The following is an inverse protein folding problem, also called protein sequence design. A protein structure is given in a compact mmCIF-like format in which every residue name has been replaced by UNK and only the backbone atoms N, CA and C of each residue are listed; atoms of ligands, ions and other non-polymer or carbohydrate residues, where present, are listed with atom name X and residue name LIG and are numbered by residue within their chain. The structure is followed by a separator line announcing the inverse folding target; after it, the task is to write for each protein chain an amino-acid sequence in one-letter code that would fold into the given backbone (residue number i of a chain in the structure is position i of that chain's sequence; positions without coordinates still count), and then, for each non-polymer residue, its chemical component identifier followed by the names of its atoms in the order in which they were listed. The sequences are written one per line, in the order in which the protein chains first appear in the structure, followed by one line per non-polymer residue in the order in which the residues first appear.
data_IF_898608984267
#
_entry.id   IF_898608984267
#
_cell.length_a   1.000
_cell.length_b   1.000
_cell.length_c   1.000
_cell.angle_alpha   90.00
_cell.angle_beta   90.00
_cell.angle_gamma   90.00
#
_symmetry.space_group_name_H-M   'P 1'
#
loop_
_entity.id
_entity.type
_entity.pdbx_description
1 polymer ?
#
# COMPACT_ATOMS: atom_id res chain seq x y z
N UNK A 1 51.52 20.76 43.21
CA UNK A 1 49.89 20.88 42.79
C UNK A 1 49.42 20.50 41.32
N UNK A 2 49.31 19.03 41.26
CA UNK A 2 48.87 18.69 39.94
C UNK A 2 47.46 18.92 39.42
N UNK A 3 47.15 19.89 38.64
CA UNK A 3 46.07 20.07 37.46
C UNK A 3 45.59 19.42 37.22
N UNK A 4 44.54 18.46 37.16
CA UNK A 4 44.30 17.46 35.96
C UNK A 4 43.70 18.20 35.27
N UNK A 5 43.82 18.38 33.85
CA UNK A 5 42.73 18.24 32.88
C UNK A 5 41.82 17.56 32.46
N UNK A 6 40.48 17.66 32.77
CA UNK A 6 39.59 16.53 32.47
C UNK A 6 38.88 17.03 31.47
N UNK A 7 39.00 15.72 30.78
CA UNK A 7 38.95 16.02 28.71
C UNK A 7 37.50 15.77 28.98
N UNK A 8 37.01 16.64 28.82
CA UNK A 8 35.11 16.78 28.40
C UNK A 8 35.23 15.99 26.79
N UNK A 9 34.80 14.57 26.72
CA UNK A 9 33.99 14.16 25.97
C UNK A 9 32.72 14.30 25.62
N UNK A 10 32.89 15.66 24.79
CA UNK A 10 31.31 15.48 24.38
C UNK A 10 31.16 14.73 23.11
N UNK A 11 30.14 13.65 24.11
CA UNK A 11 29.36 12.58 23.11
C UNK A 11 28.42 13.67 22.52
N UNK A 12 28.81 14.01 21.37
CA UNK A 12 27.33 14.18 20.51
C UNK A 12 26.76 12.91 19.79
N UNK A 13 25.52 12.92 20.62
CA UNK A 13 24.53 12.03 19.98
C UNK A 13 24.46 12.28 18.74
N UNK A 14 24.61 11.90 17.79
CA UNK A 14 24.12 11.99 16.76
C UNK A 14 22.99 11.26 16.39
N UNK A 15 21.69 12.57 16.77
CA UNK A 15 20.27 11.54 15.84
C UNK A 15 20.80 11.43 14.86
N UNK A 16 20.68 10.58 13.81
CA UNK A 16 20.95 10.39 12.52
C UNK A 16 19.16 9.98 12.66
N UNK A 17 18.79 11.04 12.33
CA UNK A 17 17.32 11.30 11.58
C UNK A 17 17.89 10.16 10.48
N UNK A 18 16.86 8.92 9.97
CA UNK A 18 17.04 8.22 9.23
C UNK A 18 16.03 8.90 7.93
N UNK A 19 16.67 9.30 6.82
CA UNK A 19 15.71 9.56 5.47
C UNK A 19 14.78 8.59 6.09
N UNK A 20 13.62 9.53 5.99
CA UNK A 20 12.35 8.73 5.88
C UNK A 20 11.48 8.84 3.98
N UNK A 21 11.90 7.51 3.75
CA UNK A 21 11.51 7.65 2.08
C UNK A 21 10.20 8.19 1.91
N UNK A 22 10.22 8.59 0.63
CA UNK A 22 8.79 8.75 0.31
C UNK A 22 8.03 7.92 -0.08
N UNK A 23 6.57 8.17 0.09
CA UNK A 23 5.62 6.31 -0.38
C UNK A 23 5.87 6.13 -1.93
N UNK A 24 6.40 4.96 -1.95
CA UNK A 24 6.51 4.34 -3.61
C UNK A 24 5.80 3.33 -3.71
N UNK A 25 5.68 2.81 -4.62
CA UNK A 25 5.46 1.49 -5.65
C UNK A 25 6.19 0.60 -4.62
N UNK A 26 7.23 0.74 -4.23
CA UNK A 26 8.36 -0.46 -4.32
C UNK A 26 8.12 -0.47 -1.94
N UNK A 27 8.00 0.43 -1.47
CA UNK A 27 7.77 0.46 -0.54
C UNK A 27 6.22 -0.37 0.33
N UNK A 28 5.09 0.23 -1.05
CA UNK A 28 4.10 -0.51 -0.68
C UNK A 28 4.12 -1.85 -1.47
N UNK A 29 4.95 -2.46 -1.72
CA UNK A 29 5.07 -3.98 -2.84
C UNK A 29 4.89 -4.88 -1.35
N UNK A 30 3.70 -5.65 -1.66
CA UNK A 30 4.09 -7.13 -0.47
C UNK A 30 4.34 -8.56 -1.23
N UNK A 31 5.30 -8.87 0.12
CA UNK A 31 5.70 -10.12 -0.84
C UNK A 31 5.26 -11.37 0.07
N UNK A 32 5.05 -12.66 0.24
CA UNK A 32 4.34 -13.77 0.34
C UNK A 32 4.88 -15.02 0.33
N UNK A 33 5.77 -16.12 0.71
CA UNK A 33 6.18 -17.09 0.06
C UNK A 33 5.73 -18.52 0.98
N UNK A 34 5.09 -19.18 0.18
CA UNK A 34 4.56 -20.74 1.00
C UNK A 34 4.33 -21.62 -0.03
N UNK A 35 3.51 -22.96 0.21
CA UNK A 35 3.09 -23.64 -0.53
C UNK A 35 1.42 -23.24 -1.65
N UNK A 36 1.64 -23.00 -2.59
CA UNK A 36 0.30 -23.15 -3.72
C UNK A 36 -0.03 -23.84 -4.39
N UNK A 37 -1.25 -24.62 -4.67
CA UNK A 37 -2.19 -25.25 -5.62
C UNK A 37 -2.06 -24.68 -7.34
N UNK A 38 -1.42 -25.01 -8.11
CA UNK A 38 -2.17 -24.30 -9.29
C UNK A 38 -3.10 -25.16 -10.26
N UNK A 39 -3.93 -24.27 -10.80
CA UNK A 39 -5.51 -25.21 -11.22
C UNK A 39 -5.07 -25.26 -12.41
N UNK A 40 -3.96 -25.62 -12.97
CA UNK A 40 -3.86 -25.63 -14.63
C UNK A 40 -4.03 -25.19 -15.79
N UNK A 41 -4.76 -23.93 -14.93
CA UNK A 41 -5.38 -23.05 -16.30
C UNK A 41 -4.28 -21.60 -16.18
N UNK A 42 -3.41 -21.75 -15.51
CA UNK A 42 -2.33 -20.57 -15.07
C UNK A 42 -2.10 -19.83 -14.21
N UNK A 43 -3.81 -20.24 -12.83
CA UNK A 43 -4.42 -19.67 -11.79
C UNK A 43 -3.75 -20.71 -10.77
N UNK A 44 -4.04 -19.78 -9.17
CA UNK A 44 -2.88 -20.85 -8.49
C UNK A 44 -3.98 -20.20 -6.89
N UNK A 45 -4.14 -21.10 -6.23
CA UNK A 45 -5.25 -21.35 -4.84
C UNK A 45 -4.33 -21.15 -3.58
N UNK A 46 -4.61 -20.77 -2.48
CA UNK A 46 -4.13 -21.38 -1.12
C UNK A 46 -3.91 -20.30 -0.51
N UNK A 47 -3.70 -20.37 1.14
CA UNK A 47 -2.98 -19.43 2.28
C UNK A 47 -1.57 -19.27 2.47
N UNK A 48 -0.66 -18.20 1.87
CA UNK A 48 0.71 -18.25 2.12
C UNK A 48 0.98 -17.02 2.90
N UNK A 49 1.70 -17.02 3.69
CA UNK A 49 2.39 -16.11 5.13
C UNK A 49 2.99 -14.68 3.88
N UNK A 50 2.75 -13.53 4.50
CA UNK A 50 3.88 -12.10 3.94
C UNK A 50 5.12 -12.63 4.49
N UNK A 51 6.04 -13.00 3.49
CA UNK A 51 7.85 -12.48 4.27
C UNK A 51 8.28 -10.85 3.82
N UNK A 52 9.78 -11.27 4.73
CA UNK A 52 9.97 -9.71 4.93
C UNK A 52 10.39 -9.21 3.03
N UNK A 53 10.00 -8.04 2.91
CA UNK A 53 10.40 -7.16 1.84
C UNK A 53 11.39 -6.73 1.77
N UNK A 54 11.56 -5.75 0.25
CA UNK A 54 12.92 -4.85 0.21
C UNK A 54 13.30 -3.81 0.99
N UNK A 55 12.03 -3.05 1.69
CA UNK A 55 11.31 -1.70 2.27
C UNK A 55 11.25 -1.91 3.77
N UNK A 56 11.84 -2.45 4.57
CA UNK A 56 11.87 -2.57 5.86
C UNK A 56 12.74 -2.03 6.57
N UNK A 57 12.13 -1.08 7.36
CA UNK A 57 12.74 -0.30 9.14
C UNK A 57 12.96 -0.92 9.88
N UNK A 58 13.64 -2.42 10.31
CA UNK A 58 14.40 -2.27 11.76
C UNK A 58 14.39 -0.92 12.34
N UNK A 59 13.48 -0.74 13.20
CA UNK A 59 13.88 0.36 14.32
C UNK A 59 12.72 1.82 14.05
N UNK A 60 11.91 1.42 13.18
CA UNK A 60 10.87 2.02 12.57
C UNK A 60 10.15 3.07 13.43
N UNK A 61 10.28 4.66 13.49
CA UNK A 61 9.65 5.62 14.59
C UNK A 61 7.98 4.47 15.33
N UNK A 62 8.41 5.11 16.50
CA UNK A 62 7.64 4.51 17.92
C UNK A 62 8.16 2.73 18.21
N UNK A 63 8.95 2.14 17.53
CA UNK A 63 9.80 0.99 18.40
C UNK A 63 10.51 2.11 19.15
N UNK A 64 10.53 0.69 20.79
CA UNK A 64 11.88 1.33 21.27
C UNK A 64 12.39 0.40 21.48
N UNK A 65 14.05 0.68 21.78
CA UNK A 65 14.91 -0.27 22.24
C UNK A 65 14.59 -1.01 23.32
N UNK A 66 14.84 -2.05 23.41
CA UNK A 66 14.65 -2.81 24.74
C UNK A 66 15.79 -3.57 25.16
N UNK A 67 16.37 -3.21 25.65
CA UNK A 67 17.95 -3.50 26.48
C UNK A 67 17.87 -4.95 26.80
N UNK A 68 16.81 -4.82 27.72
CA UNK A 68 16.43 -6.59 28.42
C UNK A 68 16.18 -7.84 27.26
N UNK A 69 15.22 -7.49 26.02
CA UNK A 69 15.22 -8.40 24.89
C UNK A 69 16.55 -8.02 24.17
N UNK A 70 16.82 -7.26 23.57
CA UNK A 70 17.71 -6.79 22.73
C UNK A 70 17.46 -7.03 21.17
N UNK A 71 16.33 -6.14 21.07
CA UNK A 71 15.51 -5.53 19.90
C UNK A 71 14.48 -4.72 20.17
N UNK A 72 13.95 -4.28 18.78
CA UNK A 72 13.29 -3.21 19.04
C UNK A 72 11.75 -3.73 18.96
N UNK A 73 10.90 -2.89 19.90
CA UNK A 73 9.45 -4.05 20.39
C UNK A 73 8.17 -2.12 19.82
N UNK A 74 7.78 -2.53 19.81
CA UNK A 74 6.27 -2.36 19.48
C UNK A 74 6.00 -1.73 21.09
N UNK A 75 4.66 -0.73 21.04
CA UNK A 75 4.37 -0.34 22.40
C UNK A 75 3.82 -1.30 23.15
N UNK A 76 3.33 -3.11 22.33
CA UNK A 76 2.38 -4.06 22.96
C UNK A 76 3.66 -4.99 23.58
N UNK A 77 4.79 -4.80 23.15
CA UNK A 77 6.30 -5.41 23.88
C UNK A 77 6.18 -6.40 22.97
N UNK A 78 5.89 -6.32 21.85
CA UNK A 78 6.71 -7.23 20.27
C UNK A 78 7.74 -6.99 19.71
N UNK A 79 8.31 -7.99 19.04
CA UNK A 79 9.82 -7.50 18.36
C UNK A 79 8.95 -6.71 17.41
N UNK A 80 9.37 -5.82 17.02
CA UNK A 80 9.09 -4.79 15.64
C UNK A 80 9.86 -5.29 14.48
N UNK A 81 9.10 -6.19 13.77
CA UNK A 81 9.43 -6.72 12.58
C UNK A 81 8.98 -5.77 11.44
N UNK A 82 8.89 -4.66 10.95
CA UNK A 82 8.48 -3.70 9.97
C UNK A 82 7.09 -4.38 9.17
N UNK A 83 7.19 -3.97 8.23
CA UNK A 83 5.72 -3.59 7.63
C UNK A 83 5.74 -3.12 5.97
N UNK A 84 4.36 -2.71 5.75
CA UNK A 84 4.66 -2.16 4.15
C UNK A 84 3.58 -0.75 3.47
N UNK A 85 3.61 -0.53 3.19
CA UNK A 85 2.94 1.02 2.94
C UNK A 85 1.56 0.88 2.67
N UNK A 86 0.70 1.57 2.85
CA UNK A 86 -0.46 1.67 1.96
C UNK A 86 -0.36 3.06 0.71
N UNK A 87 -0.46 2.32 -0.15
CA UNK A 87 0.40 3.35 -1.48
C UNK A 87 -1.08 4.36 -1.33
N UNK A 88 -1.30 5.12 -0.67
CA UNK A 88 -2.19 6.30 -0.40
C UNK A 88 -2.09 7.23 -1.42
N UNK A 89 -2.97 7.80 -1.88
CA UNK A 89 -3.07 8.65 -2.65
C UNK A 89 -2.29 10.51 -1.96
N UNK A 90 -1.57 10.71 -2.80
CA UNK A 90 -0.74 11.94 -2.14
C UNK A 90 -2.09 13.52 -2.59
N UNK A 91 -2.02 14.02 -1.31
CA UNK A 91 -2.83 14.83 -1.10
C UNK A 91 -4.10 14.36 -1.06
N UNK A 92 -4.47 13.00 -0.76
CA UNK A 92 -6.20 12.80 -0.96
C UNK A 92 -6.49 12.84 0.75
N UNK A 93 -8.12 13.00 0.84
CA UNK A 93 -8.59 13.41 2.27
C UNK A 93 -8.71 11.69 2.50
N UNK A 94 -8.16 11.74 3.89
CA UNK A 94 -8.57 10.18 4.48
C UNK A 94 -9.12 10.53 6.10
N UNK A 95 -9.69 9.42 6.38
CA UNK A 95 -10.43 9.00 7.97
C UNK A 95 -9.06 9.08 8.78
N UNK A 96 -9.24 9.51 10.30
CA UNK A 96 -7.77 9.46 10.53
C UNK A 96 -7.94 8.09 12.07
N UNK A 97 -7.42 7.82 12.59
CA UNK A 97 -7.32 6.90 13.51
C UNK A 97 -8.63 6.61 14.75
N UNK A 98 -9.98 6.29 14.56
CA UNK A 98 -11.05 6.15 15.51
C UNK A 98 -12.20 6.92 15.60
N UNK A 99 -11.84 7.55 14.44
CA UNK A 99 -13.14 9.07 13.84
C UNK A 99 -13.87 8.83 12.64
N UNK A 100 -13.95 7.79 12.25
CA UNK A 100 -14.80 7.23 11.26
C UNK A 100 -16.44 7.83 11.50
N UNK A 101 -16.68 8.48 10.50
CA UNK A 101 -17.90 9.45 10.43
C UNK A 101 -18.32 10.22 11.17
N UNK A 102 -17.46 10.64 12.56
CA UNK A 102 -17.71 11.17 13.82
C UNK A 102 -18.01 13.12 13.80
N UNK A 103 -17.84 13.17 12.48
CA UNK A 103 -17.71 14.74 12.34
C UNK A 103 -17.22 15.08 10.76
N UNK A 104 -17.40 16.61 10.38
CA UNK A 104 -16.95 16.53 8.87
C UNK A 104 -15.99 16.52 8.02
N UNK A 105 -16.29 16.01 6.92
CA UNK A 105 -15.02 15.70 6.02
C UNK A 105 -14.71 17.17 5.27
N UNK A 106 -13.67 17.45 5.79
CA UNK A 106 -13.01 18.78 5.68
C UNK A 106 -11.61 18.58 5.15
N UNK A 107 -11.11 17.73 6.00
CA UNK A 107 -9.47 17.68 5.70
C UNK A 107 -8.56 18.45 6.42
N UNK A 108 -9.00 18.65 7.45
CA UNK A 108 -8.53 19.77 8.26
C UNK A 108 -9.50 19.68 9.79
N UNK A 109 -8.54 19.17 10.56
CA UNK A 109 -9.38 18.12 11.73
C UNK A 109 -9.22 17.62 12.61
N UNK A 110 -9.86 16.74 13.32
CA UNK A 110 -9.76 15.92 14.46
C UNK A 110 -10.28 14.47 13.63
N UNK A 111 -11.13 14.68 12.57
CA UNK A 111 -11.64 13.75 11.84
C UNK A 111 -11.07 12.80 10.60
N UNK A 112 -10.86 14.28 9.82
CA UNK A 112 -10.17 13.90 8.48
C UNK A 112 -9.26 14.72 8.27
N UNK A 113 -7.78 14.27 7.82
CA UNK A 113 -6.22 14.77 7.53
C UNK A 113 -5.93 14.53 6.19
N UNK A 114 -5.35 15.05 5.05
CA UNK A 114 -4.83 15.40 3.91
C UNK A 114 -3.61 14.07 3.68
N UNK A 115 -3.40 13.30 3.37
CA UNK A 115 -2.63 12.24 3.17
C UNK A 115 -0.99 12.81 2.47
N UNK A 116 -0.19 13.22 3.17
CA UNK A 116 0.71 14.11 2.63
C UNK A 116 2.24 12.73 1.95
N UNK A 117 2.96 13.19 1.28
CA UNK A 117 3.68 12.65 0.39
C UNK A 117 4.87 11.46 1.06
N UNK A 118 4.97 11.69 2.01
CA UNK A 118 6.05 11.43 3.13
C UNK A 118 5.75 9.79 4.37
N UNK A 119 4.52 9.68 3.95
CA UNK A 119 4.26 8.65 4.49
C UNK A 119 4.69 7.59 4.54
N UNK A 120 5.85 6.97 4.67
CA UNK A 120 6.31 5.44 4.53
C UNK A 120 5.89 4.68 5.95
N UNK A 121 6.11 3.09 5.74
CA UNK A 121 5.86 2.45 7.02
C UNK A 121 6.71 2.94 7.60
N UNK A 122 5.58 3.51 9.11
CA UNK A 122 6.61 3.48 10.43
C UNK A 122 7.36 5.14 9.82
N UNK A 123 7.62 5.53 9.31
CA UNK A 123 7.91 7.30 8.92
C UNK A 123 8.04 8.16 9.90
N UNK A 124 6.80 8.62 11.00
CA UNK A 124 6.49 9.47 12.07
C UNK A 124 5.12 8.45 12.54
N UNK A 125 4.36 9.25 13.94
CA UNK A 125 3.27 9.37 14.68
C UNK A 125 2.69 10.09 13.59
N UNK A 126 1.17 9.85 13.02
CA UNK A 126 0.54 10.38 12.89
C UNK A 126 -0.81 10.82 13.12
N UNK A 127 -1.71 11.31 12.62
CA UNK A 127 -3.34 10.89 12.89
C UNK A 127 -3.72 9.98 12.43
N UNK A 128 -3.22 8.99 11.87
CA UNK A 128 -3.64 7.21 11.50
C UNK A 128 -2.54 6.73 12.58
N UNK A 129 -2.15 7.24 13.79
CA UNK A 129 -1.69 6.36 14.90
C UNK A 129 -0.61 7.09 15.61
N UNK A 130 -0.30 6.82 16.68
CA UNK A 130 0.78 7.70 17.14
C UNK A 130 2.35 6.84 16.65
N UNK A 131 2.14 5.25 16.29
CA UNK A 131 3.49 4.56 15.57
C UNK A 131 3.01 4.28 14.47
N UNK A 132 1.72 4.78 13.67
CA UNK A 132 1.20 4.11 12.78
C UNK A 132 0.70 5.15 11.65
N UNK A 133 1.60 5.42 10.73
CA UNK A 133 1.52 6.20 9.83
C UNK A 133 0.21 5.01 8.86
N UNK A 134 -0.63 5.73 7.74
CA UNK A 134 -1.35 4.70 7.32
C UNK A 134 -0.53 3.52 6.66
N UNK A 135 -0.28 2.34 7.33
CA UNK A 135 0.81 1.41 7.35
C UNK A 135 0.28 0.31 7.46
N UNK A 136 0.76 -0.80 7.04
CA UNK A 136 0.75 -1.90 7.60
C UNK A 136 1.73 -2.59 8.39
N UNK A 137 1.58 -2.72 9.58
CA UNK A 137 2.12 -2.95 10.45
C UNK A 137 2.53 -4.44 10.81
N UNK A 138 3.72 -4.51 11.25
CA UNK A 138 4.18 -6.26 11.51
C UNK A 138 3.57 -7.06 10.34
N UNK A 139 4.40 -7.37 9.59
CA UNK A 139 3.97 -7.96 7.79
C UNK A 139 3.98 -9.36 8.48
N UNK A 140 4.59 -10.31 9.50
CA UNK A 140 4.32 -11.53 9.59
C UNK A 140 2.64 -11.56 10.12
N UNK A 141 2.28 -10.91 10.47
CA UNK A 141 0.95 -11.51 11.08
C UNK A 141 0.12 -11.45 9.47
N UNK A 142 0.32 -11.44 8.11
CA UNK A 142 -0.59 -10.90 7.37
C UNK A 142 -0.22 -12.39 6.68
N UNK A 143 -1.84 -12.68 5.53
CA UNK A 143 -1.47 -13.65 5.18
C UNK A 143 -2.49 -13.66 3.71
N UNK A 144 -1.70 -13.92 2.59
CA UNK A 144 -2.35 -13.87 1.22
C UNK A 144 -3.38 -15.37 1.21
N UNK A 145 -4.57 -14.79 0.94
CA UNK A 145 -5.10 -15.71 0.34
C UNK A 145 -5.75 -15.20 -0.94
N UNK A 146 -5.57 -16.53 -1.78
CA UNK A 146 -6.04 -16.88 -3.22
C UNK A 146 -7.20 -18.01 -3.54
N UNK A 147 -8.21 -17.72 -3.61
CA UNK A 147 -9.67 -18.31 -3.48
C UNK A 147 -9.63 -19.12 -5.23
N UNK A 148 -10.35 -19.60 -5.10
CA UNK A 148 -10.79 -20.85 -6.27
C UNK A 148 -11.73 -19.99 -7.23
N UNK A 149 -12.54 -18.96 -6.78
CA UNK A 149 -13.57 -18.50 -7.35
C UNK A 149 -12.75 -17.13 -8.23
N UNK A 150 -11.58 -17.03 -8.28
CA UNK A 150 -10.96 -16.24 -8.61
C UNK A 150 -10.79 -14.47 -7.79
N UNK A 151 -11.27 -14.85 -6.21
CA UNK A 151 -11.13 -13.67 -5.58
C UNK A 151 -9.64 -13.93 -4.48
N UNK A 152 -9.60 -12.54 -4.00
CA UNK A 152 -8.10 -12.52 -2.91
C UNK A 152 -8.10 -11.95 -2.13
N UNK A 153 -7.88 -11.82 -1.03
CA UNK A 153 -7.68 -11.10 0.20
C UNK A 153 -5.99 -10.83 0.99
N UNK A 154 -5.80 -10.09 1.58
CA UNK A 154 -4.75 -10.04 2.65
C UNK A 154 -5.39 -9.83 3.80
N UNK A 155 -5.32 -11.17 4.51
CA UNK A 155 -5.79 -10.89 6.30
C UNK A 155 -4.97 -10.38 7.14
N UNK A 156 -5.52 -9.48 7.60
CA UNK A 156 -4.03 -9.09 8.99
C UNK A 156 -4.97 -9.38 10.55
N UNK A 157 -4.10 -10.00 10.96
CA UNK A 157 -3.81 -10.37 12.85
C UNK A 157 -5.14 -11.48 12.92
N UNK A 158 -5.88 -12.04 11.69
CA UNK A 158 -6.47 -12.82 11.69
C UNK A 158 -8.25 -12.35 12.14
N UNK A 159 -8.20 -10.63 12.02
CA UNK A 159 -9.79 -10.12 12.34
C UNK A 159 -10.57 -9.45 10.78
N UNK A 160 -9.98 -9.06 10.01
CA UNK A 160 -10.25 -8.78 8.72
C UNK A 160 -9.45 -8.72 7.49
N UNK A 161 -9.90 -8.41 6.41
CA UNK A 161 -9.14 -8.11 5.60
C UNK A 161 -8.53 -6.89 5.21
N UNK A 162 -7.25 -7.07 5.14
CA UNK A 162 -6.51 -5.32 5.07
C UNK A 162 -6.53 -4.50 3.63
N UNK A 163 -6.85 -5.94 2.68
CA UNK A 163 -7.05 -5.90 1.50
C UNK A 163 -7.76 -6.60 0.56
N UNK A 164 -8.85 -7.01 -0.27
CA UNK A 164 -9.46 -7.76 -0.95
C UNK A 164 -9.68 -7.51 -2.45
N UNK A 165 -9.78 -8.52 -2.89
CA UNK A 165 -11.04 -8.26 -4.33
C UNK A 165 -10.56 -9.62 -5.17
N UNK A 166 -10.55 -9.54 -6.71
CA UNK A 166 -10.65 -9.79 -7.70
C UNK A 166 -9.45 -9.73 -8.35
N UNK A 167 -8.68 -11.20 -8.78
CA UNK A 167 -7.80 -11.70 -9.56
C UNK A 167 -8.08 -12.02 -11.10
N UNK A 168 -7.13 -11.51 -11.84
CA UNK A 168 -7.29 -11.73 -12.88
C UNK A 168 -6.41 -12.25 -13.34
N UNK A 169 -6.12 -13.95 -13.52
CA UNK A 169 -4.76 -14.75 -13.80
C UNK A 169 -4.49 -14.29 -15.00
N UNK A 170 -4.74 -13.93 -16.48
CA UNK A 170 -4.52 -14.09 -17.56
C UNK A 170 -3.69 -12.20 -17.75
N UNK A 171 -4.15 -11.10 -17.30
CA UNK A 171 -3.66 -10.07 -16.95
C UNK A 171 -2.55 -10.19 -15.86
N UNK A 172 -2.39 -10.78 -14.87
CA UNK A 172 -1.79 -11.08 -13.57
C UNK A 172 -2.28 -9.99 -12.90
N UNK A 173 -3.33 -9.00 -12.89
CA UNK A 173 -3.91 -8.26 -11.90
C UNK A 173 -5.05 -8.69 -10.93
N UNK A 174 -4.79 -7.84 -10.02
CA UNK A 174 -5.40 -7.95 -8.19
C UNK A 174 -6.07 -6.66 -8.36
N UNK A 175 -7.39 -6.31 -7.97
CA UNK A 175 -8.10 -5.56 -8.21
C UNK A 175 -8.30 -5.04 -6.66
N UNK A 176 -8.26 -4.13 -6.11
CA UNK A 176 -8.87 -4.09 -4.79
C UNK A 176 -10.14 -3.61 -4.52
N UNK A 177 -11.05 -4.20 -4.11
CA UNK A 177 -11.87 -3.62 -3.70
C UNK A 177 -12.69 -2.64 -2.78
N UNK A 178 -13.35 -1.30 -3.76
CA UNK A 178 -13.24 0.19 -3.00
C UNK A 178 -12.78 0.91 -3.69
N UNK A 179 -13.03 1.97 -3.64
CA UNK A 179 -11.64 2.95 -3.86
C UNK A 179 -11.06 3.28 -3.18
N UNK A 180 -10.79 2.87 -1.60
CA UNK A 180 -10.33 3.26 -0.75
C UNK A 180 -9.55 2.04 0.42
N UNK A 181 -9.04 2.03 0.78
CA UNK A 181 -8.41 1.08 1.75
C UNK A 181 -9.08 1.33 2.98
N UNK A 182 -10.11 0.66 3.18
CA UNK A 182 -10.82 0.54 4.55
C UNK A 182 -11.28 -0.77 5.22
N UNK A 183 -9.85 -0.97 5.93
CA UNK A 183 -9.90 -1.87 7.36
C UNK A 183 -10.75 -1.82 8.26
N UNK A 184 -11.41 -2.57 9.10
CA UNK A 184 -12.31 -2.54 10.07
C UNK A 184 -11.01 -3.36 11.24
N UNK A 185 -10.69 -2.78 12.28
CA UNK A 185 -9.91 -3.14 13.25
C UNK A 185 -10.08 -3.00 14.85
N UNK A 186 -9.73 -3.92 15.83
CA UNK A 186 -10.63 -3.60 16.56
C UNK A 186 -10.22 -2.31 17.66
N UNK A 187 -9.63 -1.12 17.23
CA UNK A 187 -9.28 -0.43 17.55
C UNK A 187 -9.86 1.33 16.81
N UNK A 188 -10.81 0.70 15.55
CA UNK A 188 -11.47 1.63 14.91
C UNK A 188 -11.71 1.18 13.39
N UNK A 189 -11.86 2.04 12.56
CA UNK A 189 -11.94 1.54 11.31
C UNK A 189 -10.98 3.37 10.40
N UNK A 190 -10.42 2.68 9.39
CA UNK A 190 -9.77 3.90 8.83
C UNK A 190 -9.87 3.87 7.12
N UNK A 191 -10.08 4.43 6.67
CA UNK A 191 -10.51 4.79 5.29
C UNK A 191 -9.86 6.17 4.40
N UNK A 192 -8.76 5.50 3.49
CA UNK A 192 -7.77 6.09 3.00
C UNK A 192 -7.97 5.99 1.51
N UNK A 193 -8.42 6.95 0.60
CA UNK A 193 -7.69 6.52 -0.73
C UNK A 193 -6.38 6.26 -0.69
N UNK A 194 -6.91 5.16 -2.09
CA UNK A 194 -5.21 4.51 -3.08
C UNK A 194 -5.00 5.43 -4.08
N UNK A 195 -3.64 5.52 -4.51
CA UNK A 195 -3.42 6.33 -5.32
C UNK A 195 -3.25 4.93 -6.70
N UNK A 196 -3.19 3.63 -6.45
CA UNK A 196 -3.34 2.72 -7.00
C UNK A 196 -4.31 1.49 -6.58
N UNK A 197 -5.95 1.62 -7.79
CA UNK A 197 -6.74 0.49 -7.48
C UNK A 197 -6.58 -1.12 -7.33
N UNK A 198 -5.12 -1.79 -7.68
CA UNK A 198 -5.05 -2.75 -7.73
C UNK A 198 -2.88 -3.06 -7.78
N UNK A 199 -2.97 -4.26 -7.80
CA UNK A 199 -1.45 -4.65 -7.55
C UNK A 199 -1.24 -5.69 -9.25
N UNK A 200 0.06 -5.65 -9.66
CA UNK A 200 0.39 -6.39 -10.59
C UNK A 200 1.05 -8.06 -9.65
N UNK A 201 0.15 -8.99 -9.98
CA UNK A 201 0.66 -10.13 -9.34
C UNK A 201 1.83 -10.86 -10.30
N UNK A 202 3.12 -11.36 -9.25
CA UNK A 202 4.14 -12.37 -9.91
C UNK A 202 4.11 -13.38 -8.86
N UNK A 203 3.84 -14.75 -9.90
CA UNK A 203 4.35 -15.66 -8.97
C UNK A 203 5.74 -16.35 -9.58
N UNK A 204 6.26 -16.58 -8.50
CA UNK A 204 7.45 -17.27 -9.38
C UNK A 204 7.49 -18.55 -8.15
N UNK A 205 7.96 -19.65 -8.87
CA UNK A 205 8.31 -21.11 -7.90
C UNK A 205 9.27 -21.16 -7.55
N UNK A 206 10.07 -21.23 -6.48
CA UNK A 206 10.80 -22.14 -5.69
C UNK A 206 11.77 -23.47 -5.97
N UNK A 207 12.54 -23.98 -6.90
CA UNK A 207 12.33 -25.42 -7.28
C UNK A 207 13.25 -25.59 -6.33
N UNK A 208 14.15 -25.62 -5.38
CA UNK A 208 14.37 -26.20 -4.20
C UNK A 208 13.55 -26.63 -3.39
N UNK A 209 12.62 -25.27 -3.26
CA UNK A 209 11.79 -25.76 -1.56
C UNK A 209 10.48 -25.98 -2.13
N UNK A 210 9.84 -26.27 -3.31
CA UNK A 210 8.38 -26.67 -3.93
C UNK A 210 7.88 -25.48 -3.22
N UNK A 211 7.68 -24.60 -3.18
CA UNK A 211 7.37 -23.30 -2.56
C UNK A 211 7.34 -22.24 -3.87
N UNK A 212 6.29 -21.42 -3.20
CA UNK A 212 6.08 -20.38 -4.75
C UNK A 212 6.02 -18.98 -3.54
N UNK A 213 7.02 -17.98 -4.53
CA UNK A 213 7.24 -16.50 -3.94
C UNK A 213 6.20 -15.48 -4.62
N UNK A 214 5.04 -14.87 -3.98
CA UNK A 214 3.77 -14.12 -4.60
C UNK A 214 4.51 -12.86 -4.05
N UNK A 215 4.95 -12.22 -5.39
CA UNK A 215 4.83 -10.55 -5.07
C UNK A 215 3.89 -9.73 -5.71
N UNK A 216 3.13 -8.45 -4.68
CA UNK A 216 1.64 -7.85 -5.32
C UNK A 216 2.45 -6.19 -5.11
N UNK A 217 3.09 -5.51 -6.38
CA UNK A 217 3.42 -4.60 -6.88
C UNK A 217 1.68 -3.14 -6.98
N UNK A 218 1.83 -2.16 -6.20
CA UNK A 218 0.96 -1.09 -6.75
C UNK A 218 1.18 -1.33 -8.10
N UNK A 219 -0.45 -1.03 -9.01
CA UNK A 219 -0.08 -0.79 -10.20
C UNK A 219 -1.43 -0.04 -10.21
N UNK A 220 -1.27 1.28 -10.95
CA UNK A 220 -2.67 1.62 -11.29
C UNK A 220 -2.50 1.05 -12.86
N UNK A 221 -4.21 1.14 -13.04
CA UNK A 221 -4.84 1.27 -14.23
C UNK A 221 -4.36 2.41 -15.33
N UNK A 222 -3.13 2.06 -16.36
CA UNK A 222 -3.55 3.02 -17.16
C UNK A 222 -5.05 3.04 -17.67
N UNK A 223 -5.03 4.43 -18.46
CA UNK A 223 -6.43 4.04 -19.06
C UNK A 223 -6.56 3.60 -20.35
N UNK A 224 -5.68 2.84 -20.95
CA UNK A 224 -5.19 2.14 -21.76
C UNK A 224 -5.61 0.94 -22.19
N UNK A 225 -6.41 0.10 -21.38
CA UNK A 225 -6.56 -1.69 -21.56
C UNK A 225 -8.15 -1.46 -21.73
N UNK A 226 -9.16 -1.47 -23.14
CA UNK A 226 -9.85 -1.70 -23.20
C UNK A 226 -10.54 -3.17 -22.01
N UNK A 227 -11.81 -3.11 -21.50
CA UNK A 227 -12.32 -4.82 -21.01
C UNK A 227 -11.73 -5.66 -22.20
N UNK A 228 -11.34 -6.87 -21.73
CA UNK A 228 -11.07 -8.14 -22.99
C UNK A 228 -12.41 -8.08 -23.19
N UNK A 229 -12.38 -8.03 -24.97
CA UNK A 229 -13.36 -9.14 -25.73
C UNK A 229 -14.27 -7.62 -27.27
N UNK A 230 -13.37 -6.29 -27.19
CA UNK A 230 -13.91 -5.67 -28.68
C UNK A 230 -12.98 -6.04 -29.55
N UNK A 231 -12.70 -7.00 -30.64
CA UNK A 231 -12.13 -6.53 -31.55
C UNK A 231 -11.88 -5.32 -32.14
N UNK A 232 -10.98 -4.07 -31.82
CA UNK A 232 -11.02 -2.69 -32.53
C UNK A 232 -10.80 -3.30 -34.16
N UNK A 233 -12.46 -2.85 -35.00
CA UNK A 233 -12.76 -2.91 -36.04
C UNK A 233 -11.34 -2.33 -36.86
N UNK A 234 -10.49 -3.33 -37.43
CA UNK A 234 -9.31 -3.04 -38.14
C UNK A 234 -10.04 -2.21 -39.35
N UNK A 235 -9.63 -0.76 -39.59
CA UNK A 235 -10.03 0.40 -40.59
C UNK A 235 -9.15 -0.03 -41.27
N UNK A 236 -9.77 0.03 -43.17
CA UNK A 236 -8.69 -0.53 -43.79
C UNK A 236 -8.02 0.63 -43.84
N UNK A 237 -6.51 0.62 -43.99
CA UNK A 237 -5.97 1.26 -44.71
C UNK A 237 -6.20 1.87 -45.57
N UNK A 238 -6.67 3.00 -46.05
CA UNK A 238 -6.82 3.98 -46.96
C UNK A 238 -7.63 5.12 -46.65
N UNK A 239 -6.02 6.08 -46.57
CA UNK A 239 -6.35 7.83 -47.29
C UNK A 239 -6.82 8.35 -45.76
N UNK A 240 -5.84 8.95 -45.24
CA UNK A 240 -5.73 10.34 -44.30
C UNK A 240 -6.03 11.16 -46.16
N UNK A 241 -7.63 11.99 -45.83
CA UNK A 241 -7.02 13.54 -45.44
C UNK A 241 -8.06 14.51 -44.26
N UNK A 242 -7.16 14.73 -43.54
CA UNK A 242 -7.88 16.39 -42.95
C UNK A 242 -9.18 16.01 -41.97
N UNK A 243 -9.58 16.26 -40.99
CA UNK A 243 -10.53 17.35 -40.80
C UNK A 243 -9.72 17.49 -38.90
N UNK A 244 -9.30 18.34 -39.18
CA UNK A 244 -9.21 19.40 -38.05
C UNK A 244 -9.87 19.94 -37.71
N UNK A 245 -10.80 20.40 -36.49
CA UNK A 245 -11.98 21.14 -35.50
C UNK A 245 -13.09 20.66 -35.63
N UNK A 246 -13.70 19.53 -34.63
CA UNK A 246 -15.22 19.36 -34.37
C UNK A 246 -15.18 19.54 -33.01
N UNK A 247 -14.51 20.02 -32.48
CA UNK A 247 -13.99 19.72 -30.33
C UNK A 247 -15.04 20.99 -29.86
N UNK A 248 -14.47 22.64 -30.97
CA UNK A 248 -14.57 23.90 -30.38
C UNK A 248 -15.94 24.54 -30.46
N UNK A 249 -16.39 24.00 -31.26
CA UNK A 249 -17.81 24.80 -31.94
C UNK A 249 -19.56 23.92 -31.31
N UNK A 250 -19.85 23.39 -30.20
CA UNK A 250 -20.88 23.20 -29.38
C UNK A 250 -20.54 23.73 -28.30
N UNK A 251 -19.51 24.49 -27.76
CA UNK A 251 -19.57 25.42 -26.71
C UNK A 251 -19.81 26.90 -26.48
N UNK A 252 -20.02 27.00 -28.11
CA UNK A 252 -20.37 29.43 -27.86
C UNK A 252 -22.14 28.82 -28.67
N UNK A 253 -22.55 28.16 -29.01
CA UNK A 253 -23.95 28.67 -29.16
C UNK A 253 -25.37 28.41 -28.27
N UNK A 254 -25.17 28.08 -26.86
CA UNK A 254 -25.85 28.37 -25.79
C UNK A 254 -25.67 29.20 -24.72
N UNK A 255 -25.07 30.38 -24.73
CA UNK A 255 -25.30 31.52 -23.93
C UNK A 255 -25.88 32.82 -25.00
N UNK A 256 -27.16 32.67 -25.69
CA UNK A 256 -28.10 34.05 -26.42
C UNK A 256 -29.14 33.09 -26.94
N UNK A 257 -29.82 32.78 -26.34
CA UNK A 257 -31.37 33.05 -25.94
C UNK A 257 -31.99 32.25 -24.92
N UNK A 258 -31.31 32.98 -23.45
CA UNK A 258 -32.61 33.63 -22.53
C UNK A 258 -32.13 34.30 -21.27
#
# INVERSE_FOLDING_TARGET
MKIKIALLALFMLAIIAGEVSANTIDSSTMYFEGALTADGSGGYTGTIPAVAGTYYIAGGPGTVWNSISGRYETPDGKEAVGGFDVYAQDGGCAYVQGFYSTGAWNCNGFDTAVVPPSYDAYAAGGPWGSWYAPDVADYQNYKLHLNGDGTWSVRGFDYSDAYAGTINWNSKYATETGQNWNPTWSWGEEDIPLECQGFEVTVTQNPTRGTYNVKMAPKCQSDEQPPDGQEIPEFPTAALPAVIAVGGYLMLRRRKQE
#
